data_IF_241250602144
#
_entry.id   IF_241250602144
#
_cell.length_a   1.000
_cell.length_b   1.000
_cell.length_c   1.000
_cell.angle_alpha   90.00
_cell.angle_beta   90.00
_cell.angle_gamma   90.00
#
_symmetry.space_group_name_H-M   'P 1'
#
loop_
_entity.id
_entity.type
_entity.pdbx_description
1 polymer ?
#
# COMPACT_ATOMS: atom_id res chain seq x y z
N UNK A 1 -17.73 -3.39 -5.50
CA UNK A 1 -17.21 -4.65 -5.32
C UNK A 1 -17.80 -4.96 -4.15
N UNK A 2 -17.71 -6.31 -3.66
CA UNK A 2 -17.68 -6.78 -2.16
C UNK A 2 -17.11 -6.47 -0.97
N UNK A 3 -15.80 -5.75 -1.97
CA UNK A 3 -14.51 -6.37 -1.07
C UNK A 3 -13.24 -5.85 -2.20
N UNK A 4 -11.88 -6.13 -1.73
CA UNK A 4 -11.32 -5.90 -2.71
C UNK A 4 -10.69 -7.07 -3.22
N UNK A 5 -10.71 -8.24 -2.82
CA UNK A 5 -10.40 -9.52 -3.53
C UNK A 5 -11.69 -9.56 -4.47
N UNK A 6 -12.57 -9.17 -4.32
CA UNK A 6 -13.73 -9.31 -5.30
C UNK A 6 -13.50 -8.49 -6.94
N UNK A 7 -12.89 -7.24 -6.42
CA UNK A 7 -12.27 -6.40 -7.34
C UNK A 7 -10.57 -6.76 -7.66
N UNK A 8 -10.37 -7.43 -7.28
CA UNK A 8 -9.10 -8.22 -7.86
C UNK A 8 -9.27 -9.16 -8.80
N UNK A 9 -10.18 -10.06 -8.56
CA UNK A 9 -10.71 -11.31 -9.28
C UNK A 9 -10.87 -10.72 -10.73
N UNK A 10 -12.04 -9.49 -10.19
CA UNK A 10 -12.42 -8.92 -11.95
C UNK A 10 -10.99 -7.90 -12.80
N UNK A 11 -10.44 -7.26 -12.44
CA UNK A 11 -9.58 -6.93 -13.00
C UNK A 11 -8.25 -7.95 -13.21
N UNK A 12 -8.06 -8.79 -12.50
CA UNK A 12 -7.54 -10.27 -13.21
C UNK A 12 -8.00 -10.91 -14.56
N UNK A 13 -9.22 -11.15 -14.47
CA UNK A 13 -10.51 -11.25 -15.38
C UNK A 13 -10.43 -10.34 -16.68
N UNK A 14 -10.46 -9.61 -16.44
CA UNK A 14 -9.99 -8.39 -17.63
C UNK A 14 -8.82 -8.31 -17.73
N UNK A 15 -7.75 -8.22 -17.02
CA UNK A 15 -6.48 -8.39 -17.77
C UNK A 15 -6.11 -9.76 -18.48
N UNK A 16 -6.51 -10.91 -18.63
CA UNK A 16 -6.45 -11.83 -18.90
C UNK A 16 -6.86 -12.09 -20.22
N UNK A 17 -8.23 -11.28 -20.60
CA UNK A 17 -8.98 -10.93 -21.89
C UNK A 17 -8.22 -9.75 -22.44
N UNK A 18 -6.93 -9.48 -22.01
CA UNK A 18 -6.40 -8.41 -23.02
C UNK A 18 -6.76 -6.74 -22.73
N UNK A 19 -7.52 -6.49 -21.52
CA UNK A 19 -7.60 -5.56 -21.45
C UNK A 19 -6.31 -4.68 -20.56
N UNK A 20 -5.93 -3.27 -20.83
CA UNK A 20 -5.52 -2.27 -20.39
C UNK A 20 -6.08 -1.12 -19.51
N UNK A 21 -5.98 -1.16 -18.45
CA UNK A 21 -6.91 -0.67 -17.51
C UNK A 21 -6.11 0.45 -16.05
N UNK A 22 -6.56 1.61 -15.82
CA UNK A 22 -5.77 2.36 -14.80
C UNK A 22 -6.75 2.20 -13.40
N UNK A 23 -6.32 1.96 -12.03
CA UNK A 23 -7.11 1.94 -11.13
C UNK A 23 -6.74 2.58 -9.36
N UNK A 24 -7.38 3.32 -9.26
CA UNK A 24 -6.98 4.05 -7.79
C UNK A 24 -7.69 3.31 -6.89
N UNK A 25 -6.54 3.77 -5.73
CA UNK A 25 -7.24 3.08 -4.02
C UNK A 25 -8.61 2.84 -4.28
N UNK A 26 -9.59 1.77 -3.75
CA UNK A 26 -10.28 1.25 -3.73
C UNK A 26 -11.24 2.49 -2.71
N UNK A 27 -12.58 2.98 -2.55
CA UNK A 27 -13.15 4.26 -2.30
C UNK A 27 -14.00 3.09 -1.50
N UNK A 28 -14.74 3.47 -0.38
CA UNK A 28 -15.80 2.70 0.32
C UNK A 28 -16.81 4.40 0.00
N UNK A 29 -18.15 3.50 -0.47
CA UNK A 29 -19.48 4.39 -0.55
C UNK A 29 -20.57 5.02 0.59
N UNK A 30 -20.46 6.30 0.32
CA UNK A 30 -20.66 7.45 1.28
C UNK A 30 -22.36 7.50 1.04
N UNK A 31 -22.83 7.34 1.85
CA UNK A 31 -24.46 7.37 1.55
C UNK A 31 -24.81 9.07 2.73
N UNK A 32 -26.37 9.46 1.99
CA UNK A 32 -26.27 10.57 2.83
C UNK A 32 -28.20 9.92 3.18
N UNK A 33 -27.97 9.90 4.74
CA UNK A 33 -29.27 9.33 5.51
C UNK A 33 -29.89 10.12 6.14
N UNK A 34 -30.91 10.82 5.95
CA UNK A 34 -31.48 11.60 7.67
C UNK A 34 -30.46 12.97 7.01
N UNK A 35 -29.83 13.48 6.42
CA UNK A 35 -29.21 14.08 5.91
C UNK A 35 -27.50 14.60 6.83
N UNK A 36 -27.47 13.19 7.14
CA UNK A 36 -26.04 13.11 7.47
C UNK A 36 -25.69 12.11 6.80
N UNK A 37 -23.91 12.46 6.80
CA UNK A 37 -23.11 11.74 5.72
C UNK A 37 -23.18 10.21 6.57
N UNK A 38 -23.23 9.09 5.72
CA UNK A 38 -22.52 7.89 6.77
C UNK A 38 -21.78 6.79 6.17
N UNK A 39 -20.87 6.21 6.35
CA UNK A 39 -20.15 5.51 5.78
C UNK A 39 -20.61 3.72 6.20
N UNK A 40 -20.36 2.91 5.81
CA UNK A 40 -20.57 1.34 5.85
C UNK A 40 -19.07 0.89 7.05
N UNK A 41 -20.29 0.01 8.16
CA UNK A 41 -19.11 -0.31 9.06
C UNK A 41 -19.35 -1.91 8.61
N UNK A 42 -18.93 -2.59 9.61
CA UNK A 42 -18.05 -3.70 9.51
C UNK A 42 -17.98 -4.69 10.24
N UNK A 43 -18.88 -5.79 10.59
CA UNK A 43 -18.59 -6.42 11.73
C UNK A 43 -16.89 -7.47 11.57
N UNK A 44 -16.45 -6.92 12.28
CA UNK A 44 -14.51 -7.95 12.27
C UNK A 44 -14.65 -8.65 13.19
N UNK A 45 -14.33 -10.34 12.74
CA UNK A 45 -14.93 -11.37 14.03
C UNK A 45 -13.41 -12.11 13.81
N UNK A 46 -12.42 -12.33 14.42
CA UNK A 46 -11.07 -12.84 14.89
C UNK A 46 -11.21 -14.07 15.98
N UNK A 47 -10.11 -14.68 14.76
CA UNK A 47 -9.65 -16.03 16.05
C UNK A 47 -8.39 -15.97 15.98
N UNK A 48 -7.49 -16.06 16.88
CA UNK A 48 -6.47 -16.12 17.00
C UNK A 48 -5.47 -16.12 18.27
N UNK A 49 -4.29 -16.16 18.77
CA UNK A 49 -3.53 -16.87 20.14
C UNK A 49 -3.65 -15.89 20.77
N UNK A 50 -3.77 -15.88 22.07
CA UNK A 50 -3.88 -14.68 23.12
C UNK A 50 -2.49 -13.61 22.83
N UNK A 51 -1.31 -14.48 21.98
CA UNK A 51 0.15 -13.62 22.46
C UNK A 51 -0.20 -12.37 21.51
N UNK A 52 -0.72 -12.67 20.39
CA UNK A 52 -1.63 -11.78 18.96
C UNK A 52 -2.54 -10.41 19.53
N UNK A 53 -3.77 -10.71 20.80
CA UNK A 53 -4.79 -9.99 21.02
C UNK A 53 -3.91 -8.19 20.94
N UNK A 54 -3.40 -8.12 21.76
CA UNK A 54 -3.13 -6.72 22.07
C UNK A 54 -2.48 -5.76 20.77
N UNK A 55 -1.52 -6.61 20.19
CA UNK A 55 -1.64 -5.68 18.66
C UNK A 55 -2.66 -5.68 18.18
N UNK A 56 -3.37 -6.55 18.07
CA UNK A 56 -4.57 -6.74 17.13
C UNK A 56 -5.38 -5.69 17.42
N UNK A 57 -5.91 -5.44 18.67
CA UNK A 57 -7.23 -4.36 19.67
C UNK A 57 -5.95 -3.21 19.40
N UNK A 58 -4.89 -2.90 19.51
CA UNK A 58 -4.12 -1.35 19.58
C UNK A 58 -4.40 -1.16 17.67
N UNK A 59 -4.19 -1.99 16.63
CA UNK A 59 -4.29 -2.07 15.30
C UNK A 59 -5.97 -1.50 15.02
N UNK A 60 -6.50 -2.04 15.70
CA UNK A 60 -8.26 -1.88 14.94
C UNK A 60 -8.44 -0.44 15.70
N UNK A 61 -8.33 -0.29 16.76
CA UNK A 61 -8.66 0.72 17.45
C UNK A 61 -8.04 2.17 16.85
N UNK A 62 -6.90 2.10 16.11
CA UNK A 62 -6.31 3.21 15.57
C UNK A 62 -6.85 3.63 14.16
N UNK A 63 -7.40 1.95 13.75
CA UNK A 63 -8.37 2.51 12.71
C UNK A 63 -9.93 2.58 13.25
N UNK A 64 -10.06 3.29 13.81
CA UNK A 64 -11.20 3.40 14.53
C UNK A 64 -12.29 2.40 14.23
N UNK A 65 -11.74 1.23 14.93
CA UNK A 65 -12.30 0.14 15.40
C UNK A 65 -12.93 0.18 16.42
N UNK A 66 -14.43 -0.34 17.04
CA UNK A 66 -14.59 -0.23 18.25
C UNK A 66 -14.98 -1.91 18.73
N UNK A 67 -14.64 -2.01 19.87
CA UNK A 67 -14.33 -3.77 20.41
C UNK A 67 -16.10 -4.14 21.12
N UNK A 68 -16.34 -4.96 20.44
CA UNK A 68 -17.97 -5.34 20.83
C UNK A 68 -18.03 -6.43 21.85
N UNK A 69 -17.06 -7.20 21.61
CA UNK A 69 -17.07 -8.52 22.19
C UNK A 69 -15.40 -9.26 22.59
N UNK A 70 -15.19 -9.60 23.47
CA UNK A 70 -13.82 -11.03 23.57
C UNK A 70 -14.57 -12.21 24.74
N UNK A 71 -14.13 -13.28 23.99
CA UNK A 71 -14.21 -14.37 24.58
C UNK A 71 -12.69 -15.14 24.41
N UNK A 72 -11.99 -15.64 25.75
CA UNK A 72 -11.41 -16.49 25.77
C UNK A 72 -11.52 -17.45 25.93
N UNK A 73 -10.84 -18.42 24.95
CA UNK A 73 -10.92 -20.02 25.15
C UNK A 73 -10.09 -20.85 25.85
N UNK A 74 -10.25 -22.10 26.33
CA UNK A 74 -9.33 -22.78 27.13
C UNK A 74 -8.12 -22.95 27.14
N UNK A 75 -8.21 -22.67 25.32
CA UNK A 75 -6.77 -23.35 24.83
C UNK A 75 -5.87 -22.58 24.12
N UNK A 76 -6.04 -21.27 25.00
CA UNK A 76 -4.97 -20.04 24.67
C UNK A 76 -5.34 -19.51 23.78
N UNK A 77 -6.99 -19.71 22.99
CA UNK A 77 -7.12 -18.84 21.78
C UNK A 77 -7.67 -17.96 22.31
N UNK A 78 -8.24 -16.58 21.70
CA UNK A 78 -9.43 -15.56 21.93
C UNK A 78 -9.81 -15.61 20.65
N UNK A 79 -11.51 -15.05 20.75
CA UNK A 79 -12.30 -14.93 19.73
C UNK A 79 -12.42 -13.02 20.33
N UNK A 80 -11.78 -12.10 19.43
CA UNK A 80 -12.24 -11.10 19.03
C UNK A 80 -13.30 -10.49 18.27
N UNK A 81 -14.35 -9.76 18.68
CA UNK A 81 -15.44 -8.61 17.85
C UNK A 81 -15.05 -7.19 17.66
N UNK A 82 -14.99 -6.78 16.77
CA UNK A 82 -15.06 -5.43 16.40
C UNK A 82 -16.02 -5.07 15.40
N UNK A 83 -16.19 -3.67 15.47
CA UNK A 83 -17.38 -2.95 14.39
C UNK A 83 -16.21 -1.71 14.01
N UNK A 84 -15.84 -1.93 12.44
CA UNK A 84 -14.93 -1.11 12.46
C UNK A 84 -15.41 -0.13 10.69
N UNK A 85 -15.32 0.96 10.68
CA UNK A 85 -15.13 1.46 9.42
C UNK A 85 -14.24 0.96 8.42
N UNK A 86 -15.75 0.26 7.19
CA UNK A 86 -15.23 -0.82 6.19
C UNK A 86 -13.71 -0.05 5.16
N UNK A 87 -13.17 1.57 5.28
CA UNK A 87 -12.46 2.01 4.97
C UNK A 87 -11.06 1.87 5.96
N UNK A 88 -11.30 1.67 6.97
CA UNK A 88 -10.48 1.20 7.83
C UNK A 88 -9.52 -0.40 7.93
N UNK A 89 -10.58 -1.37 6.86
CA UNK A 89 -10.44 -2.51 6.74
C UNK A 89 -9.01 -2.77 5.34
N UNK A 90 -9.35 -1.84 4.69
CA UNK A 90 -8.44 -1.61 3.05
C UNK A 90 -6.70 -1.78 3.44
N UNK A 91 -6.82 -2.99 3.09
CA UNK A 91 -5.30 -3.08 3.39
C UNK A 91 -4.72 -3.67 4.78
N UNK A 92 -5.71 -4.14 5.41
CA UNK A 92 -5.54 -4.44 6.74
C UNK A 92 -5.17 -5.93 6.45
N UNK A 93 -5.68 -6.82 5.63
CA UNK A 93 -5.26 -8.46 5.69
C UNK A 93 -4.06 -8.79 5.47
N UNK A 94 -3.21 -8.14 4.55
CA UNK A 94 -1.82 -8.26 5.04
C UNK A 94 -0.97 -8.22 6.36
N UNK A 95 -1.34 -6.61 6.60
CA UNK A 95 -1.03 -6.02 7.91
C UNK A 95 -1.13 -7.04 9.09
N UNK A 96 -2.60 -7.67 9.18
CA UNK A 96 -3.14 -8.91 9.92
C UNK A 96 -2.48 -10.13 9.96
N UNK A 97 -2.27 -10.31 8.67
CA UNK A 97 -1.16 -11.86 8.63
C UNK A 97 -0.14 -11.77 8.86
N UNK A 98 0.97 -10.84 8.88
CA UNK A 98 1.55 -10.54 9.45
C UNK A 98 2.25 -10.30 10.62
N UNK A 99 1.29 -9.67 11.15
CA UNK A 99 1.38 -9.26 13.13
C UNK A 99 1.03 -10.81 13.94
N UNK A 100 0.35 -11.35 13.02
CA UNK A 100 -0.31 -12.81 13.70
C UNK A 100 0.59 -13.98 13.19
N UNK A 101 1.48 -13.32 12.42
CA UNK A 101 2.01 -14.43 11.65
C UNK A 101 1.64 -16.33 11.11
N UNK A 102 0.76 -15.42 10.65
CA UNK A 102 -0.53 -16.40 9.82
C UNK A 102 -1.16 -17.35 10.25
N UNK A 103 -1.05 -17.00 12.31
CA UNK A 103 -1.77 -17.88 12.94
C UNK A 103 -3.45 -17.18 13.20
N UNK A 104 -3.37 -16.00 12.95
CA UNK A 104 -5.28 -15.26 12.59
C UNK A 104 -6.14 -15.67 11.79
N UNK A 105 -7.24 -15.80 12.33
CA UNK A 105 -8.15 -16.25 11.08
C UNK A 105 -8.98 -14.55 11.14
N UNK A 106 -9.25 -14.27 10.50
CA UNK A 106 -10.15 -12.80 10.06
C UNK A 106 -11.62 -13.21 9.22
N UNK A 107 -12.56 -13.04 9.84
CA UNK A 107 -13.81 -12.65 8.69
C UNK A 107 -14.50 -11.54 9.44
N UNK A 108 -15.03 -10.75 8.28
CA UNK A 108 -15.47 -9.55 8.22
C UNK A 108 -16.85 -9.54 7.11
N UNK A 109 -17.65 -8.96 7.92
CA UNK A 109 -19.20 -9.04 7.06
C UNK A 109 -19.62 -7.32 7.45
N UNK A 110 -20.14 -6.60 6.11
CA UNK A 110 -20.94 -5.33 6.33
C UNK A 110 -22.18 -5.72 7.09
N UNK A 111 -22.30 -4.59 8.44
CA UNK A 111 -23.26 -4.34 9.35
C UNK A 111 -23.92 -3.39 8.95
N UNK A 112 -23.94 -1.93 8.89
CA UNK A 112 -24.63 -0.94 8.85
C UNK A 112 -23.87 0.29 8.33
N UNK A 113 -24.93 1.40 7.98
CA UNK A 113 -23.82 2.71 7.90
C UNK A 113 -24.36 3.15 9.02
N UNK A 114 -22.96 4.37 9.73
CA UNK A 114 -22.89 5.13 10.76
C UNK A 114 -22.72 6.29 10.48
N UNK A 115 -22.70 7.42 11.30
CA UNK A 115 -22.08 8.55 10.68
C UNK A 115 -20.67 8.57 10.52
N UNK A 116 -19.87 9.37 9.02
CA UNK A 116 -18.88 9.56 8.70
C UNK A 116 -18.03 9.88 9.85
N UNK A 117 -16.92 9.22 9.70
CA UNK A 117 -16.12 9.99 10.86
C UNK A 117 -14.88 10.64 9.99
N UNK A 118 -14.61 11.69 10.35
CA UNK A 118 -13.92 13.12 9.33
C UNK A 118 -12.46 12.61 9.90
N UNK A 119 -11.52 11.86 9.60
CA UNK A 119 -10.45 11.65 10.14
C UNK A 119 -9.69 10.88 8.99
N UNK A 120 -8.94 10.99 8.27
CA UNK A 120 -8.00 9.73 7.90
C UNK A 120 -7.77 8.14 8.67
N UNK A 121 -8.25 7.57 8.05
CA UNK A 121 -8.29 5.80 8.45
C UNK A 121 -7.88 5.07 7.62
N UNK A 122 -6.98 4.27 8.29
CA UNK A 122 -6.10 3.10 7.07
C UNK A 122 -5.33 3.95 6.39
N UNK A 123 -4.69 3.01 5.21
CA UNK A 123 -3.34 3.34 4.43
C UNK A 123 -2.31 3.17 4.83
N UNK A 124 -1.73 2.60 3.57
CA UNK A 124 0.02 2.55 3.90
C UNK A 124 0.50 3.11 4.66
N UNK A 125 1.65 2.91 6.09
CA UNK A 125 2.54 3.77 6.64
C UNK A 125 3.58 4.22 6.08
N UNK A 126 4.24 3.53 5.64
CA UNK A 126 5.76 3.61 4.49
C UNK A 126 4.95 4.67 3.45
N UNK A 127 6.02 5.84 3.15
CA UNK A 127 6.03 6.23 1.31
C UNK A 127 6.32 5.72 0.25
N UNK A 128 6.27 5.89 -0.70
CA UNK A 128 6.89 5.19 -1.63
C UNK A 128 7.97 6.00 -2.57
N UNK A 129 8.97 4.90 -2.95
CA UNK A 129 10.43 5.31 -3.41
C UNK A 129 9.78 5.51 -5.15
N UNK A 130 9.87 7.19 -5.58
CA UNK A 130 9.56 7.54 -6.49
C UNK A 130 10.45 7.86 -7.95
N UNK A 131 10.25 7.39 -8.92
CA UNK A 131 11.47 7.82 -10.01
C UNK A 131 11.64 9.44 -9.98
N UNK A 132 12.16 9.66 -10.53
CA UNK A 132 12.29 11.24 -10.86
C UNK A 132 12.77 11.27 -12.29
N UNK A 133 13.48 10.21 -13.02
CA UNK A 133 13.67 9.97 -14.47
C UNK A 133 13.12 8.85 -15.12
N UNK A 134 13.59 9.16 -16.52
CA UNK A 134 12.86 8.11 -17.34
C UNK A 134 13.91 7.50 -18.41
N UNK A 135 14.24 6.12 -18.26
CA UNK A 135 15.06 4.99 -18.79
C UNK A 135 14.91 3.98 -17.93
N UNK A 136 16.12 3.41 -18.10
CA UNK A 136 16.35 1.41 -17.51
C UNK A 136 17.00 1.48 -16.00
N UNK A 137 16.06 0.66 -15.94
CA UNK A 137 16.69 0.92 -14.08
C UNK A 137 18.10 0.03 -14.28
N UNK A 138 19.17 0.51 -13.87
CA UNK A 138 20.50 -0.06 -13.05
C UNK A 138 20.75 -0.74 -12.04
N UNK A 139 21.27 -1.34 -12.62
CA UNK A 139 22.21 -1.99 -11.21
C UNK A 139 22.83 -1.09 -10.09
N UNK A 140 23.37 -0.66 -10.90
CA UNK A 140 24.37 0.62 -10.14
C UNK A 140 22.85 1.72 -9.14
N UNK A 141 22.03 1.71 -10.25
CA UNK A 141 21.00 3.04 -9.65
C UNK A 141 20.06 2.52 -8.45
N UNK A 142 19.33 0.92 -8.56
CA UNK A 142 19.22 0.39 -7.58
C UNK A 142 19.89 0.19 -5.87
N UNK A 143 21.30 -0.21 -6.36
CA UNK A 143 22.48 -0.16 -5.16
C UNK A 143 22.38 1.57 -4.49
N UNK A 144 22.22 1.77 -5.25
CA UNK A 144 22.24 3.43 -4.50
C UNK A 144 21.12 3.78 -3.58
N UNK A 145 20.17 2.55 -4.03
CA UNK A 145 18.61 3.15 -2.99
C UNK A 145 17.96 2.42 -2.56
N UNK A 146 18.93 0.87 -2.34
CA UNK A 146 18.28 -0.31 -1.92
C UNK A 146 18.11 -0.78 -0.17
N UNK A 147 18.80 0.87 0.28
CA UNK A 147 18.83 0.79 1.69
C UNK A 147 18.56 2.06 2.34
N UNK A 148 16.99 2.21 1.32
CA UNK A 148 16.11 3.36 1.81
C UNK A 148 14.99 2.59 2.01
N UNK A 149 14.89 1.67 1.39
CA UNK A 149 13.41 0.45 1.44
C UNK A 149 13.72 -0.61 0.79
N UNK A 150 12.54 -1.25 -0.13
CA UNK A 150 12.20 -2.46 -0.38
C UNK A 150 11.80 -2.01 -2.04
N UNK A 151 12.68 -2.56 -2.66
CA UNK A 151 12.74 -2.31 -3.94
C UNK A 151 11.46 -3.06 -4.93
N UNK A 152 10.67 -2.91 -6.15
CA UNK A 152 9.83 -3.71 -6.76
C UNK A 152 10.49 -3.86 -8.29
N UNK A 153 11.31 -3.30 -8.67
CA UNK A 153 11.38 -2.74 -9.84
C UNK A 153 13.18 -4.26 -10.36
N UNK A 154 13.19 -4.65 -11.00
CA UNK A 154 14.56 -5.37 -11.76
C UNK A 154 15.40 -4.28 -12.40
N UNK A 155 16.49 -4.78 -12.25
CA UNK A 155 17.55 -3.94 -13.64
C UNK A 155 17.12 -4.21 -14.90
N UNK A 156 17.35 -3.63 -15.77
CA UNK A 156 16.88 -3.29 -17.02
C UNK A 156 15.57 -3.12 -17.33
N UNK A 157 14.30 -3.36 -16.13
CA UNK A 157 13.03 -2.47 -16.63
C UNK A 157 13.06 -1.17 -16.97
N UNK A 158 12.18 -0.98 -17.84
CA UNK A 158 11.50 0.53 -18.40
C UNK A 158 11.17 1.00 -17.11
N UNK A 159 11.38 2.22 -16.83
CA UNK A 159 10.90 2.82 -16.12
C UNK A 159 10.59 4.71 -16.59
N UNK A 160 9.64 5.57 -15.45
CA UNK A 160 9.22 6.72 -16.24
C UNK A 160 9.31 7.63 -14.72
N UNK A 161 9.69 8.99 -15.07
CA UNK A 161 9.38 9.94 -13.83
C UNK A 161 7.96 9.68 -12.95
N UNK A 162 7.90 9.68 -11.87
CA UNK A 162 6.52 9.18 -11.27
C UNK A 162 6.20 7.63 -10.97
N UNK A 163 7.24 6.88 -11.76
CA UNK A 163 6.54 5.30 -10.96
C UNK A 163 7.34 5.25 -9.88
N UNK A 164 6.64 4.29 -9.57
CA UNK A 164 6.98 4.00 -8.05
C UNK A 164 7.84 2.60 -8.18
N UNK A 165 9.35 2.68 -7.41
CA UNK A 165 10.11 1.77 -7.60
C UNK A 165 10.22 1.04 -6.64
N UNK A 166 9.70 1.68 -5.48
CA UNK A 166 9.87 0.37 -4.46
C UNK A 166 8.84 1.26 -2.90
N UNK A 167 9.02 0.69 -1.85
CA UNK A 167 8.81 1.46 -0.74
C UNK A 167 9.52 1.54 0.07
N UNK A 168 9.41 2.93 0.75
CA UNK A 168 10.23 3.86 1.62
C UNK A 168 10.41 3.44 3.05
N UNK A 169 11.42 3.64 3.84
CA UNK A 169 11.43 3.25 5.12
C UNK A 169 11.12 3.84 6.35
N UNK A 170 10.42 4.88 5.37
CA UNK A 170 9.78 6.09 6.18
C UNK A 170 8.69 6.58 5.99
N UNK A 171 7.93 7.32 6.89
CA UNK A 171 6.66 7.63 6.30
C UNK A 171 5.88 8.71 4.97
N UNK A 172 7.01 9.18 4.57
CA UNK A 172 7.10 10.44 3.37
C UNK A 172 7.54 9.32 2.15
N UNK A 173 7.53 10.13 0.79
CA UNK A 173 7.78 9.76 -0.08
C UNK A 173 8.69 10.02 -0.23
N UNK A 174 9.98 9.72 -1.15
CA UNK A 174 11.17 9.59 -1.75
C UNK A 174 11.27 10.02 -3.14
N UNK A 175 11.75 10.99 -3.59
CA UNK A 175 12.56 11.44 -5.20
C UNK A 175 13.82 10.51 -5.07
N UNK A 176 13.86 9.10 -6.19
CA UNK A 176 15.04 8.59 -6.64
C UNK A 176 15.32 8.34 -7.65
N UNK A 177 16.37 8.35 -8.47
CA UNK A 177 16.99 7.98 -9.68
C UNK A 177 17.38 6.70 -9.71
N UNK A 178 17.33 5.26 -10.69
CA UNK A 178 17.32 4.59 -10.65
C UNK A 178 18.17 4.01 -11.97
N UNK A 179 18.01 4.92 -12.68
CA UNK A 179 18.70 4.66 -14.15
C UNK A 179 19.94 5.25 -13.98
N UNK A 180 20.59 5.85 -13.13
CA UNK A 180 22.17 6.28 -13.30
C UNK A 180 22.85 5.36 -13.38
N UNK A 181 23.69 5.27 -14.22
CA UNK A 181 25.03 4.51 -14.75
C UNK A 181 26.15 4.95 -13.58
N UNK A 182 27.06 3.99 -13.54
CA UNK A 182 28.08 3.92 -13.04
C UNK A 182 28.97 4.43 -14.17
N UNK A 183 29.48 5.95 -13.57
CA UNK A 183 30.51 6.70 -14.75
C UNK A 183 32.06 6.14 -14.69
N UNK A 184 32.26 5.56 -15.44
CA UNK A 184 33.61 4.90 -16.07
C UNK A 184 34.82 5.92 -15.99
N UNK A 185 35.56 5.63 -14.68
CA UNK A 185 36.73 6.50 -14.67
C UNK A 185 37.67 5.63 -15.02
N UNK A 186 38.39 6.32 -15.75
CA UNK A 186 39.51 6.18 -16.66
C UNK A 186 40.83 5.09 -15.20
N UNK A 187 40.82 5.56 -14.43
CA UNK A 187 41.33 5.00 -12.89
C UNK A 187 40.76 3.06 -12.60
N UNK A 188 41.92 2.49 -13.98
CA UNK A 188 41.87 0.57 -13.12
C UNK A 188 42.60 0.87 -12.23
N UNK A 189 41.59 1.04 -11.05
CA UNK A 189 42.29 0.07 -9.63
C UNK A 189 42.19 -1.83 -10.34
N UNK A 190 43.34 -2.04 -10.57
CA UNK A 190 43.47 -3.57 -10.19
C UNK A 190 42.39 -4.64 -8.90
N UNK A 191 41.67 -3.56 -8.49
CA UNK A 191 41.37 -4.60 -7.43
C UNK A 191 39.49 -4.44 -7.66
N UNK A 192 40.01 -6.47 -7.87
CA UNK A 192 38.60 -6.74 -8.22
C UNK A 192 37.51 -6.43 -8.07
N UNK A 193 36.62 -6.45 -9.43
CA UNK A 193 35.61 -6.19 -9.52
C UNK A 193 34.31 -7.44 -8.74
N UNK A 194 34.13 -6.50 -7.36
CA UNK A 194 33.15 -7.12 -6.80
C UNK A 194 31.72 -7.10 -7.13
N UNK A 195 31.18 -8.05 -7.96
CA UNK A 195 30.15 -7.98 -8.21
C UNK A 195 28.95 -8.00 -7.33
N UNK A 196 28.44 -6.87 -7.97
CA UNK A 196 27.95 -6.39 -6.71
C UNK A 196 26.50 -6.70 -6.77
N UNK A 197 26.28 -7.55 -6.04
CA UNK A 197 25.28 -8.07 -5.49
C UNK A 197 23.83 -7.45 -4.75
N UNK A 198 23.16 -7.04 -5.77
CA UNK A 198 21.71 -6.65 -5.36
C UNK A 198 20.71 -7.59 -3.99
N UNK A 199 19.77 -6.92 -3.35
CA UNK A 199 18.43 -7.32 -2.50
C UNK A 199 17.37 -7.84 -4.20
N UNK A 200 16.71 -9.17 -3.84
CA UNK A 200 15.85 -9.59 -4.94
C UNK A 200 14.90 -8.84 -4.50
N UNK A 201 14.67 -8.05 -5.62
CA UNK A 201 13.08 -7.05 -5.87
C UNK A 201 11.97 -7.61 -5.38
N UNK A 202 11.44 -7.39 -4.61
CA UNK A 202 9.63 -7.38 -4.06
C UNK A 202 8.46 -7.65 -5.47
N UNK A 203 8.05 -8.72 -6.43
CA UNK A 203 7.10 -8.70 -7.00
C UNK A 203 6.11 -8.61 -5.99
N UNK A 204 5.58 -7.86 -6.71
CA UNK A 204 4.09 -7.60 -5.84
C UNK A 204 2.92 -8.53 -6.38
N UNK A 205 1.61 -9.09 -6.11
CA UNK A 205 0.69 -9.40 -6.86
C UNK A 205 0.05 -8.05 -6.97
N UNK A 206 -1.29 -8.28 -7.65
CA UNK A 206 -1.96 -7.47 -7.75
C UNK A 206 -2.91 -7.07 -6.77
N UNK A 207 -3.34 -7.73 -5.77
CA UNK A 207 -3.99 -7.87 -3.95
C UNK A 207 -2.52 -6.68 -3.69
N UNK A 208 -1.53 -7.32 -3.30
CA UNK A 208 -0.80 -6.23 -3.10
C UNK A 208 -0.59 -4.95 -3.65
N UNK A 209 -0.35 -5.12 -5.05
CA UNK A 209 -0.24 -3.52 -5.66
C UNK A 209 -1.62 -2.66 -5.33
N UNK A 210 -3.04 -3.16 -5.18
CA UNK A 210 -3.93 -2.44 -4.80
C UNK A 210 -3.99 -1.73 -3.49
N UNK A 211 -3.35 -3.16 -2.52
CA UNK A 211 -3.32 -2.93 -1.21
C UNK A 211 -2.51 -1.83 -0.91
N UNK A 212 -1.22 -1.34 -1.73
CA UNK A 212 0.30 -0.39 -1.58
C UNK A 212 -0.56 0.93 -1.98
N UNK A 213 -1.78 0.80 -2.49
CA UNK A 213 -2.05 2.27 -3.02
C UNK A 213 -2.52 2.85 -2.21
N UNK A 214 -1.82 4.63 -2.41
CA UNK A 214 -2.07 5.76 -1.70
C UNK A 214 -3.57 6.34 -2.11
N UNK A 215 -4.22 7.58 -2.09
CA UNK A 215 -4.43 8.25 -2.37
C UNK A 215 -4.29 8.97 -3.51
N UNK A 216 -3.03 9.38 -3.75
CA UNK A 216 -2.22 10.25 -4.60
C UNK A 216 -1.90 9.12 -5.75
N UNK A 217 -2.27 8.25 -5.72
CA UNK A 217 -1.37 7.43 -6.87
C UNK A 217 -2.59 6.09 -7.64
N UNK A 218 -2.24 5.60 -8.52
CA UNK A 218 -2.88 4.81 -9.70
C UNK A 218 -1.87 3.00 -9.80
N UNK A 219 -2.81 1.66 -10.08
CA UNK A 219 -2.08 1.10 -10.47
C UNK A 219 -2.17 1.05 -11.86
N UNK A 220 -1.39 1.02 -13.21
CA UNK A 220 -1.67 0.49 -14.31
C UNK A 220 -1.77 -0.71 -14.73
N UNK A 221 -2.33 -1.37 -15.25
CA UNK A 221 -2.61 -2.93 -15.15
C UNK A 221 -2.79 -3.35 -17.16
N UNK A 222 -1.54 -3.86 -17.41
CA UNK A 222 -1.59 -4.38 -18.61
C UNK A 222 -1.79 -5.73 -18.87
N UNK A 223 -2.02 -6.45 -19.76
CA UNK A 223 -1.88 -8.16 -19.85
C UNK A 223 -0.16 -8.98 -19.85
N UNK A 224 0.40 -7.78 -19.99
CA UNK A 224 2.19 -8.14 -19.48
C UNK A 224 3.04 -7.43 -18.24
N UNK A 225 2.21 -6.01 -17.72
CA UNK A 225 2.97 -5.79 -16.54
C UNK A 225 1.58 -5.45 -15.36
N UNK A 226 1.57 -5.17 -14.30
CA UNK A 226 1.51 -4.07 -13.44
C UNK A 226 2.35 -3.51 -12.98
N UNK A 227 2.03 -2.08 -12.66
CA UNK A 227 3.39 -0.79 -12.30
C UNK A 227 2.08 -0.35 -11.67
N UNK A 228 2.45 0.93 -10.33
CA UNK A 228 2.39 1.40 -9.42
C UNK A 228 3.03 2.93 -9.72
N UNK A 229 2.09 4.37 -9.91
CA UNK A 229 2.38 5.62 -10.21
C UNK A 229 1.77 6.64 -9.65
N UNK A 230 2.43 7.61 -9.37
CA UNK A 230 1.84 9.14 -8.87
C UNK A 230 0.79 9.42 -10.13
N UNK A 231 -0.59 9.90 -9.54
CA UNK A 231 -1.19 10.79 -10.10
C UNK A 231 -0.76 11.75 -10.86
N UNK A 232 0.15 12.49 -10.36
CA UNK A 232 1.10 13.78 -11.14
C UNK A 232 2.54 13.27 -11.16
N UNK A 233 2.71 13.03 -12.22
CA UNK A 233 4.09 12.91 -12.92
C UNK A 233 5.42 13.46 -12.38
N UNK A 234 5.07 14.54 -12.58
CA UNK A 234 6.41 15.36 -12.76
C UNK A 234 6.39 16.11 -11.29
N UNK A 235 7.83 16.03 -10.75
CA UNK A 235 8.21 15.79 -9.46
C UNK A 235 8.22 17.72 -9.03
N UNK A 236 8.04 18.30 -9.77
CA UNK A 236 7.91 20.16 -9.11
C UNK A 236 6.56 19.92 -9.20
N UNK A 237 5.27 19.55 -10.08
CA UNK A 237 3.99 19.64 -10.03
C UNK A 237 3.56 19.32 -8.96
N UNK A 238 4.10 17.66 -8.12
CA UNK A 238 4.01 17.21 -7.25
C UNK A 238 3.97 17.97 -5.75
N UNK A 239 5.14 18.18 -5.96
CA UNK A 239 5.47 19.23 -4.77
C UNK A 239 4.26 20.41 -4.19
N UNK A 240 4.72 20.92 -5.62
CA UNK A 240 3.53 22.13 -5.85
C UNK A 240 2.29 21.66 -5.07
N UNK A 241 1.33 20.76 -5.92
CA UNK A 241 0.03 20.38 -5.48
C UNK A 241 0.40 20.01 -3.69
N UNK A 242 0.92 19.64 -3.40
CA UNK A 242 1.08 19.06 -1.33
C UNK A 242 1.17 20.45 -0.98
N UNK A 243 2.02 21.30 -1.58
CA UNK A 243 2.00 22.46 -0.50
C UNK A 243 0.69 23.23 -0.47
N UNK A 244 -0.02 23.32 -2.05
CA UNK A 244 -1.28 23.73 -1.52
C UNK A 244 -2.38 22.67 -0.36
N UNK A 245 -2.17 21.42 -0.68
CA UNK A 245 -3.21 20.73 -0.15
C UNK A 245 -2.84 21.11 1.55
N UNK A 246 -1.19 20.79 1.93
CA UNK A 246 -1.32 21.47 3.58
C UNK A 246 -1.70 22.95 3.99
N UNK A 247 -1.49 23.76 2.82
CA UNK A 247 -1.84 25.30 3.08
C UNK A 247 -3.77 25.20 3.57
N UNK A 248 -4.21 24.85 2.47
CA UNK A 248 -5.52 24.49 2.80
C UNK A 248 -6.19 23.54 3.93
N UNK A 249 -5.49 22.62 4.28
CA UNK A 249 -5.24 22.04 5.53
C UNK A 249 -5.28 22.64 6.94
N UNK A 250 -4.35 23.82 6.91
CA UNK A 250 -4.24 24.66 7.76
C UNK A 250 -5.05 25.79 7.94
N UNK A 251 -5.92 25.59 7.01
CA UNK A 251 -6.84 27.46 7.04
C UNK A 251 -8.31 26.93 7.50
N UNK A 252 -8.50 25.64 7.74
CA UNK A 252 -9.81 24.88 8.31
C UNK A 252 -9.37 24.25 9.87
#
# INVERSE_FOLDING_TARGET
GRGELHLSILIETMRREGYELQVSRPEVIIKEIDGVKCEPFERVQIDTPEEYMGSIIESLSNRKGEMQDMQHNDNGQVRIVFLVPARGLLGYTTEFLSMTRGYGIMNHTFDQYLPYIPTSIGGRRNGALVSTDTGKATTYGIMGVEERGVIFTEPGTEIYEGMIVGEHSRENDLAVNITKAKQQTNIRSATKDQTSVIKTPKKLSLEESLEFLSDDEYCEITPETIRLRKQILNKGEREKANKRKKQAESEN
#
